data_IF_275197171361
#
_entry.id   IF_275197171361
#
_cell.length_a   1.000
_cell.length_b   1.000
_cell.length_c   1.000
_cell.angle_alpha   90.00
_cell.angle_beta   90.00
_cell.angle_gamma   90.00
#
_symmetry.space_group_name_H-M   'P 1'
#
loop_
_entity.id
_entity.type
_entity.pdbx_description
1 polymer ?
#
# COMPACT_ATOMS: atom_id res chain seq x y z
N UNK A 1 6.25 -37.63 4.96
CA UNK A 1 6.88 -36.54 5.08
C UNK A 1 5.10 -35.37 4.86
N UNK A 2 5.33 -35.16 6.00
CA UNK A 2 4.12 -33.93 6.37
C UNK A 2 4.35 -32.60 5.42
N UNK A 3 3.14 -32.73 4.89
CA UNK A 3 2.71 -32.33 3.55
C UNK A 3 2.03 -30.24 4.22
N UNK A 4 2.25 -29.99 5.28
CA UNK A 4 2.20 -29.12 6.02
C UNK A 4 3.07 -27.70 6.00
N UNK A 5 2.69 -26.67 5.53
CA UNK A 5 4.15 -25.40 5.61
C UNK A 5 3.69 -25.31 6.41
N UNK A 6 5.11 -24.48 7.05
CA UNK A 6 5.86 -24.29 7.79
C UNK A 6 5.36 -23.03 9.05
N UNK A 7 5.04 -23.01 10.08
CA UNK A 7 4.24 -21.79 10.61
C UNK A 7 4.62 -20.73 10.06
N UNK A 8 6.49 -20.52 10.24
CA UNK A 8 6.72 -19.17 9.71
C UNK A 8 6.40 -18.71 8.39
N UNK A 9 6.07 -19.92 7.44
CA UNK A 9 5.63 -19.18 5.84
C UNK A 9 4.36 -19.18 6.23
N UNK A 10 3.33 -19.69 7.02
CA UNK A 10 1.95 -19.18 7.09
C UNK A 10 2.14 -17.98 7.63
N UNK A 11 2.78 -17.56 8.93
CA UNK A 11 2.98 -16.34 8.74
C UNK A 11 2.98 -15.24 8.18
N UNK A 12 4.60 -15.45 7.43
CA UNK A 12 4.89 -14.07 6.16
C UNK A 12 3.59 -14.19 4.97
N UNK A 13 3.06 -15.55 4.54
CA UNK A 13 2.12 -15.15 3.43
C UNK A 13 1.14 -14.34 4.56
N UNK A 14 0.56 -14.55 5.31
CA UNK A 14 -0.64 -14.08 6.00
C UNK A 14 -0.27 -12.72 6.19
N UNK A 15 0.61 -11.75 6.57
CA UNK A 15 0.78 -10.66 6.59
C UNK A 15 1.28 -10.41 5.40
N UNK A 16 1.78 -10.81 4.37
CA UNK A 16 1.79 -10.13 2.79
C UNK A 16 0.59 -10.02 2.30
N UNK A 17 -0.60 -10.99 2.05
CA UNK A 17 -1.70 -11.00 2.11
C UNK A 17 -2.37 -9.79 2.68
N UNK A 18 -2.50 -9.28 4.02
CA UNK A 18 -2.83 -8.48 4.90
C UNK A 18 -2.76 -6.96 4.34
N UNK A 19 -1.17 -6.39 4.13
CA UNK A 19 -0.48 -5.42 3.48
C UNK A 19 -0.96 -5.39 1.79
N UNK A 20 -1.38 -6.59 1.15
CA UNK A 20 -1.56 -6.06 -0.19
C UNK A 20 -3.06 -5.35 -0.09
N UNK A 21 -4.09 -6.12 0.80
CA UNK A 21 -5.41 -5.76 0.95
C UNK A 21 -5.72 -4.61 1.75
N UNK A 22 -4.23 -4.16 2.19
CA UNK A 22 -4.55 -2.58 2.99
C UNK A 22 -4.27 -1.73 1.71
N UNK A 23 -2.94 -2.00 0.96
CA UNK A 23 -2.90 -1.17 -0.23
C UNK A 23 -3.50 -1.07 -1.11
N UNK A 24 -4.20 -2.37 -1.76
CA UNK A 24 -5.82 -1.67 -2.74
C UNK A 24 -6.77 -0.90 -1.91
N UNK A 25 -6.99 -1.00 -0.67
CA UNK A 25 -8.29 0.04 0.18
C UNK A 25 -7.81 1.77 -0.16
N UNK A 26 -6.26 1.72 -0.11
CA UNK A 26 -5.62 2.96 -0.07
C UNK A 26 -5.32 3.49 -1.08
N UNK A 27 -5.23 2.63 -1.93
CA UNK A 27 -5.37 3.08 -3.66
C UNK A 27 -6.17 3.68 -3.99
N UNK A 28 -7.73 3.49 -3.48
CA UNK A 28 -8.90 3.84 -3.67
C UNK A 28 -9.13 5.06 -2.88
N UNK A 29 -8.69 5.02 -1.74
CA UNK A 29 -8.78 6.06 -0.70
C UNK A 29 -8.12 7.39 -0.57
N UNK A 30 -6.60 7.52 -1.80
CA UNK A 30 -6.20 8.83 -2.01
C UNK A 30 -6.94 9.53 -2.90
N UNK A 31 -8.16 9.32 -3.57
CA UNK A 31 -8.64 9.72 -4.68
C UNK A 31 -9.59 10.19 -4.23
N UNK A 32 -10.22 9.82 -3.14
CA UNK A 32 -11.75 10.17 -2.54
C UNK A 32 -11.60 11.51 -1.58
N UNK A 33 -12.50 12.74 -1.72
CA UNK A 33 -12.69 13.68 -1.10
C UNK A 33 -12.93 13.29 0.28
N UNK A 34 -11.65 14.35 1.21
CA UNK A 34 -12.00 14.04 2.45
C UNK A 34 -13.24 14.54 3.06
N UNK A 35 -13.53 13.71 4.17
CA UNK A 35 -14.83 13.56 4.58
C UNK A 35 -15.15 15.11 5.56
N UNK A 36 -13.93 16.39 5.42
CA UNK A 36 -13.80 17.54 6.27
C UNK A 36 -15.15 18.20 5.44
N UNK A 37 -15.53 19.06 6.54
CA UNK A 37 -16.51 19.63 6.10
C UNK A 37 -15.33 20.99 5.88
N UNK A 38 -15.89 21.42 4.57
CA UNK A 38 -14.96 22.79 3.98
C UNK A 38 -16.25 23.88 4.26
N UNK A 39 -15.49 25.10 4.47
CA UNK A 39 -16.55 25.99 4.47
C UNK A 39 -16.79 26.14 3.32
N UNK A 40 -18.38 26.11 3.08
CA UNK A 40 -18.78 26.68 1.68
C UNK A 40 -18.48 27.76 1.26
N UNK A 41 -17.76 28.54 0.65
CA UNK A 41 -17.94 29.60 -0.23
C UNK A 41 -18.82 29.74 -1.51
N UNK A 42 -20.13 30.16 -1.33
CA UNK A 42 -21.06 30.20 -2.62
C UNK A 42 -20.88 31.07 -2.93
N UNK A 43 -19.93 30.53 -4.08
CA UNK A 43 -19.93 30.99 -5.32
C UNK A 43 -20.86 30.18 -6.64
N UNK A 44 -21.20 31.14 -7.69
CA UNK A 44 -22.59 30.57 -8.27
C UNK A 44 -22.05 29.71 -9.50
N UNK A 45 -21.32 29.19 -9.24
CA UNK A 45 -20.69 28.13 -10.47
C UNK A 45 -20.49 27.10 -9.57
N UNK A 46 -21.08 25.92 -11.17
CA UNK A 46 -21.46 24.40 -10.55
C UNK A 46 -20.03 23.88 -10.91
N UNK A 47 -19.37 23.22 -9.82
CA UNK A 47 -18.33 22.05 -10.32
C UNK A 47 -18.90 20.65 -11.13
N UNK A 48 -18.47 20.49 -11.97
CA UNK A 48 -18.29 19.38 -12.97
C UNK A 48 -17.50 18.81 -13.24
N UNK A 49 -16.98 18.03 -12.09
CA UNK A 49 -15.86 16.65 -11.91
C UNK A 49 -16.55 16.17 -11.02
N UNK A 50 -16.12 14.35 -11.36
CA UNK A 50 -16.07 13.60 -10.69
C UNK A 50 -15.07 13.40 -10.21
N UNK A 51 -13.88 14.01 -10.59
CA UNK A 51 -12.42 13.93 -10.18
C UNK A 51 -12.86 15.34 -9.61
N UNK A 52 -12.05 15.72 -8.11
CA UNK A 52 -11.52 16.69 -8.04
C UNK A 52 -9.94 16.84 -8.20
N UNK A 53 -9.49 17.38 -9.43
CA UNK A 53 -8.35 17.40 -9.69
C UNK A 53 -7.87 17.95 -8.69
N UNK A 54 -6.17 17.48 -7.44
CA UNK A 54 -6.32 17.65 -6.38
C UNK A 54 -5.25 19.28 -6.62
N UNK A 55 -6.43 20.73 -6.08
CA UNK A 55 -5.90 21.86 -5.40
C UNK A 55 -4.66 21.86 -4.83
N UNK A 56 -4.02 22.70 -4.92
CA UNK A 56 -2.65 23.15 -4.18
C UNK A 56 -2.96 22.47 -2.53
N UNK A 57 -4.18 22.75 -2.01
CA UNK A 57 -4.49 22.46 -0.77
C UNK A 57 -4.91 21.10 -0.11
N UNK A 58 -4.70 20.34 -1.66
CA UNK A 58 -5.07 18.60 -1.50
C UNK A 58 -3.54 17.65 -1.36
N UNK A 59 -2.82 18.66 -1.59
CA UNK A 59 -1.04 18.09 -1.87
C UNK A 59 -0.42 18.80 -0.54
N UNK A 60 -0.52 19.66 0.14
CA UNK A 60 -0.17 20.01 1.46
C UNK A 60 -1.36 19.10 2.66
N UNK A 61 -2.12 18.50 2.65
CA UNK A 61 -2.98 17.84 3.46
C UNK A 61 -2.01 16.61 4.22
N UNK A 62 -1.70 17.30 5.95
CA UNK A 62 -0.66 15.94 6.27
C UNK A 62 -1.38 14.47 6.24
N UNK A 63 -2.89 14.39 6.62
CA UNK A 63 -3.23 13.35 6.79
C UNK A 63 -3.15 12.16 4.90
N UNK A 64 -3.02 12.79 4.12
CA UNK A 64 -2.81 12.29 2.83
C UNK A 64 -1.29 11.92 2.60
N UNK A 65 -0.39 12.99 3.12
CA UNK A 65 1.02 12.96 2.99
C UNK A 65 1.53 11.74 3.44
N UNK A 66 1.13 11.09 5.18
CA UNK A 66 1.01 10.30 5.96
C UNK A 66 0.26 9.29 5.26
N UNK A 67 -0.45 9.03 4.64
CA UNK A 67 -1.37 8.21 4.10
C UNK A 67 -0.46 7.49 2.48
N UNK A 68 -0.39 8.52 2.01
CA UNK A 68 1.29 8.11 0.87
C UNK A 68 2.29 7.48 1.28
N UNK A 69 3.18 8.08 2.17
CA UNK A 69 4.21 7.76 3.14
C UNK A 69 4.21 6.50 3.34
N UNK A 70 2.91 5.63 4.26
CA UNK A 70 2.46 4.37 4.35
C UNK A 70 2.77 3.37 3.12
N UNK A 71 1.59 3.72 2.26
CA UNK A 71 1.51 2.94 0.86
C UNK A 71 3.14 2.78 0.20
N UNK A 72 3.77 4.05 0.16
CA UNK A 72 5.51 4.02 -0.14
C UNK A 72 5.83 2.85 0.55
N UNK A 73 6.13 2.78 2.03
CA UNK A 73 6.89 1.93 2.53
C UNK A 73 6.18 0.47 3.10
N UNK A 74 5.05 0.39 2.60
CA UNK A 74 4.75 -0.78 2.24
C UNK A 74 4.89 -1.99 0.91
N UNK A 75 4.75 -0.65 -0.08
CA UNK A 75 5.41 -0.87 -1.56
C UNK A 75 6.81 -1.84 -1.33
N UNK A 76 7.75 -0.98 -0.71
CA UNK A 76 8.98 -1.10 -0.54
C UNK A 76 9.47 -2.37 0.45
N UNK A 77 8.51 -2.60 1.27
CA UNK A 77 8.47 -3.83 2.39
C UNK A 77 8.51 -4.83 1.45
N UNK A 78 7.14 -4.73 0.54
CA UNK A 78 7.29 -6.37 -0.21
C UNK A 78 8.32 -6.22 -1.25
N UNK A 79 8.54 -5.62 -1.89
CA UNK A 79 9.72 -5.85 -2.34
C UNK A 79 10.89 -6.54 -1.98
N UNK A 80 11.35 -5.47 -1.09
CA UNK A 80 12.69 -6.06 0.03
C UNK A 80 12.21 -7.16 0.65
N UNK A 81 11.27 -7.94 0.70
CA UNK A 81 11.11 -9.24 0.91
C UNK A 81 10.95 -10.52 0.08
N UNK A 82 10.65 -10.21 -1.06
CA UNK A 82 10.66 -10.64 -2.14
C UNK A 82 12.16 -10.82 -2.44
N UNK A 83 12.69 -9.90 -2.34
CA UNK A 83 13.82 -10.08 -3.01
C UNK A 83 15.26 -10.80 -1.83
N UNK A 84 14.58 -10.98 -0.88
CA UNK A 84 15.15 -11.40 0.41
C UNK A 84 15.16 -12.95 0.65
N UNK A 85 14.01 -13.38 0.01
CA UNK A 85 13.33 -14.85 -0.09
C UNK A 85 14.20 -15.35 -1.29
N UNK A 86 14.07 -14.82 -2.28
CA UNK A 86 14.84 -14.80 -3.99
C UNK A 86 16.38 -15.35 -3.36
N UNK A 87 16.85 -14.08 -2.91
CA UNK A 87 18.16 -14.10 -2.33
C UNK A 87 18.92 -15.96 -1.31
N UNK A 88 17.70 -15.72 -0.62
CA UNK A 88 18.38 -16.68 0.29
C UNK A 88 17.84 -18.12 -0.44
N UNK A 89 16.72 -18.52 -1.19
CA UNK A 89 15.99 -19.70 -1.90
C UNK A 89 17.26 -20.20 -3.13
N UNK A 90 18.13 -18.99 -3.92
CA UNK A 90 19.09 -19.33 -4.56
C UNK A 90 20.66 -19.62 -3.98
N UNK A 91 20.60 -19.38 -2.72
CA UNK A 91 21.55 -19.72 -1.50
C UNK A 91 22.02 -21.02 -1.21
N UNK A 92 20.28 -21.09 -0.89
CA UNK A 92 19.92 -22.96 -0.66
C UNK A 92 20.12 -23.76 -2.05
N UNK A 93 19.95 -23.58 -2.94
CA UNK A 93 19.89 -24.65 -4.12
C UNK A 93 21.33 -24.54 -4.63
N UNK A 94 22.12 -23.38 -4.24
CA UNK A 94 23.64 -23.65 -4.86
C UNK A 94 24.39 -24.27 -3.59
N UNK A 95 23.61 -24.69 -2.21
CA UNK A 95 24.08 -25.43 -1.31
C UNK A 95 24.14 -27.11 -1.28
N UNK A 96 22.63 -27.24 -1.59
CA UNK A 96 21.94 -28.52 -1.88
C UNK A 96 22.77 -28.84 -3.67
N UNK A 97 22.93 -28.55 -4.52
CA UNK A 97 24.12 -28.94 -5.80
C UNK A 97 25.57 -29.33 -5.58
N UNK A 98 26.05 -29.26 -4.47
CA UNK A 98 27.35 -29.02 -4.45
C UNK A 98 27.30 -31.13 -4.04
#
# INVERSE_FOLDING_TARGET
MSTELPPSLRLAAEEAFRLAASLATAEDAQWMPSHSPKPREDTTERSKGEHSDPTGSTVIDSRRLALRASVMAGEDALTKTADYLAYVRRGLERALSR
#
